data_IF_780278689098
#
_entry.id   IF_780278689098
#
_cell.length_a   1.000
_cell.length_b   1.000
_cell.length_c   1.000
_cell.angle_alpha   90.00
_cell.angle_beta   90.00
_cell.angle_gamma   90.00
#
_symmetry.space_group_name_H-M   'P 1'
#
loop_
_entity.id
_entity.type
_entity.pdbx_description
1 polymer ?
#
# COMPACT_ATOMS: atom_id res chain seq x y z
N UNK A 1 2.15 -12.54 7.33
CA UNK A 1 2.45 -12.91 6.15
C UNK A 1 3.66 -13.58 5.93
N UNK A 2 4.16 -14.32 5.16
CA UNK A 2 6.02 -14.74 5.21
C UNK A 2 5.93 -14.26 3.86
N UNK A 3 7.23 -13.69 3.16
CA UNK A 3 7.41 -13.04 1.77
C UNK A 3 7.91 -14.28 1.36
N UNK A 4 7.22 -14.75 0.12
CA UNK A 4 7.58 -16.07 -1.13
C UNK A 4 8.70 -15.09 -2.47
N UNK A 5 8.71 -13.85 -2.11
CA UNK A 5 9.77 -13.05 -3.17
C UNK A 5 9.99 -11.76 -3.21
N UNK A 6 10.85 -11.29 -4.00
CA UNK A 6 10.34 -9.34 -3.84
C UNK A 6 10.55 -8.99 -5.30
N UNK A 7 10.38 -7.76 -5.15
CA UNK A 7 10.33 -6.90 -6.89
C UNK A 7 11.17 -6.00 -6.68
N UNK A 8 12.77 -5.24 -7.54
CA UNK A 8 13.01 -4.21 -7.74
C UNK A 8 12.90 -3.39 -8.87
N UNK A 9 12.85 -2.10 -8.82
CA UNK A 9 12.67 -1.08 -9.38
C UNK A 9 13.14 -0.21 -9.62
N UNK A 10 14.07 0.31 -10.96
CA UNK A 10 14.37 1.90 -11.15
C UNK A 10 13.67 2.67 -11.75
N UNK A 11 14.00 4.06 -11.24
CA UNK A 11 13.24 5.07 -11.72
C UNK A 11 14.20 5.94 -11.47
N UNK A 12 13.98 7.44 -12.79
CA UNK A 12 14.92 8.70 -11.96
C UNK A 12 14.29 9.84 -10.61
N UNK A 13 12.81 9.55 -10.68
CA UNK A 13 12.41 9.58 -9.30
C UNK A 13 11.87 8.53 -8.50
N UNK A 14 11.83 9.13 -6.76
CA UNK A 14 11.26 7.91 -6.06
C UNK A 14 9.57 7.76 -6.02
N UNK A 15 8.66 8.63 -6.47
CA UNK A 15 7.48 8.05 -7.26
C UNK A 15 7.24 7.11 -8.50
N UNK A 16 8.25 7.31 -9.55
CA UNK A 16 8.32 6.35 -10.66
C UNK A 16 8.98 4.80 -10.21
N UNK A 17 9.83 5.16 -8.93
CA UNK A 17 10.72 3.53 -8.86
C UNK A 17 9.29 3.01 -8.10
N UNK A 18 9.04 3.85 -7.28
CA UNK A 18 7.38 3.13 -6.43
C UNK A 18 6.50 2.51 -6.52
N UNK A 19 5.75 3.30 -7.64
CA UNK A 19 4.83 2.63 -9.00
C UNK A 19 5.28 1.92 -9.97
N UNK A 20 6.58 1.29 -10.34
CA UNK A 20 7.19 0.41 -11.14
C UNK A 20 7.07 -0.61 -10.26
N UNK A 21 8.07 -0.26 -9.19
CA UNK A 21 8.21 -1.93 -8.24
C UNK A 21 6.90 -2.54 -7.81
N UNK A 22 5.71 -1.45 -7.39
CA UNK A 22 4.39 -2.01 -7.35
C UNK A 22 3.98 -2.83 -7.93
N UNK A 23 3.30 -2.49 -9.23
CA UNK A 23 3.21 -3.47 -10.52
C UNK A 23 3.90 -4.41 -10.49
N UNK A 24 5.31 -4.76 -10.43
CA UNK A 24 6.38 -5.71 -10.69
C UNK A 24 5.80 -6.70 -9.54
N UNK A 25 5.30 -6.19 -8.51
CA UNK A 25 5.02 -7.34 -7.74
C UNK A 25 4.26 -8.52 -8.17
N UNK A 26 3.25 -8.01 -9.24
CA UNK A 26 2.28 -9.50 -10.46
C UNK A 26 1.07 -9.62 -9.08
N UNK A 27 0.89 -8.86 -8.35
CA UNK A 27 -0.44 -8.75 -7.49
C UNK A 27 -1.51 -8.69 -7.85
N UNK A 28 -1.70 -8.25 -9.30
CA UNK A 28 -3.10 -7.81 -9.67
C UNK A 28 -3.25 -6.22 -9.68
N UNK A 29 -2.04 -5.30 -9.07
CA UNK A 29 -2.22 -3.90 -9.04
C UNK A 29 -1.90 -3.01 -9.95
N UNK A 30 -2.14 -2.00 -10.17
CA UNK A 30 -1.65 -0.74 -11.16
C UNK A 30 -0.25 0.09 -10.65
N UNK A 31 -0.66 -0.09 -9.33
CA UNK A 31 0.45 0.61 -8.76
C UNK A 31 -0.18 0.78 -6.86
N UNK A 32 -0.41 1.93 -6.30
CA UNK A 32 -0.55 2.40 -5.32
C UNK A 32 -2.50 2.57 -5.69
N UNK A 33 -2.89 1.51 -5.78
CA UNK A 33 -4.47 1.49 -5.58
C UNK A 33 -5.20 1.61 -4.62
N UNK A 34 -6.22 2.56 -5.13
CA UNK A 34 -7.08 2.68 -3.46
C UNK A 34 -7.93 1.38 -2.64
N UNK A 35 -7.90 1.46 -1.14
CA UNK A 35 -8.31 0.42 -0.76
C UNK A 35 -9.20 0.73 0.48
N UNK A 36 -10.71 0.11 0.33
CA UNK A 36 -10.87 0.08 1.74
C UNK A 36 -10.62 -0.18 3.09
N UNK A 37 -10.76 0.52 3.72
CA UNK A 37 -10.47 1.38 5.37
C UNK A 37 -11.53 1.44 6.06
N UNK A 38 -11.24 0.03 7.09
CA UNK A 38 -12.26 -0.19 7.71
C UNK A 38 -12.42 0.79 8.65
N UNK A 39 -13.69 1.34 9.03
CA UNK A 39 -13.94 2.58 10.25
C UNK A 39 -13.96 3.81 8.94
N UNK A 40 -13.40 4.15 7.93
CA UNK A 40 -13.32 5.31 7.24
C UNK A 40 -15.02 5.57 6.87
N UNK A 41 -15.09 6.95 7.32
CA UNK A 41 -16.16 7.51 6.81
C UNK A 41 -17.34 6.91 7.78
N UNK A 42 -17.50 7.03 9.24
CA UNK A 42 -17.85 6.48 10.48
C UNK A 42 -17.91 6.90 11.82
N UNK A 43 -16.96 7.96 11.46
CA UNK A 43 -17.18 9.62 12.26
C UNK A 43 -15.21 9.57 12.40
N UNK A 44 -14.47 9.18 13.33
CA UNK A 44 -13.22 9.34 13.34
C UNK A 44 -12.06 8.95 12.27
N UNK A 45 -12.17 9.29 11.23
CA UNK A 45 -11.91 8.94 9.65
C UNK A 45 -9.83 8.61 10.84
N UNK A 46 -9.74 9.41 11.12
CA UNK A 46 -8.15 10.00 11.49
C UNK A 46 -7.92 8.69 12.36
N UNK A 47 -8.44 8.15 13.07
CA UNK A 47 -8.20 6.78 14.45
C UNK A 47 -8.71 5.97 13.43
N UNK A 48 -9.39 5.25 12.54
CA UNK A 48 -9.48 4.82 11.82
C UNK A 48 -8.36 4.38 10.78
N UNK A 49 -8.02 4.97 10.51
CA UNK A 49 -6.49 5.38 9.19
C UNK A 49 -5.24 4.90 10.60
N UNK A 50 -5.09 5.30 11.80
CA UNK A 50 -4.37 4.88 12.34
C UNK A 50 -4.09 3.67 12.89
N UNK A 51 -5.34 3.29 13.21
CA UNK A 51 -5.40 1.68 13.49
C UNK A 51 -5.15 0.86 12.05
N UNK A 52 -5.68 1.14 11.51
CA UNK A 52 -5.74 0.70 9.96
C UNK A 52 -3.42 0.24 10.06
N UNK A 53 -2.95 1.29 10.03
CA UNK A 53 -1.42 1.85 10.08
C UNK A 53 -0.98 1.09 11.28
N UNK A 54 -0.96 0.84 12.35
CA UNK A 54 -1.01 0.24 13.43
C UNK A 54 -0.33 -1.09 13.05
N UNK A 55 -0.49 -2.03 12.58
CA UNK A 55 -0.90 -3.37 12.15
C UNK A 55 0.26 -3.50 10.90
N UNK A 56 1.65 -4.12 10.90
CA UNK A 56 1.43 -4.09 9.45
C UNK A 56 1.48 -5.18 8.59
N UNK A 57 0.88 -5.08 8.15
CA UNK A 57 0.19 -5.72 6.88
C UNK A 57 0.56 -5.30 5.52
N UNK A 58 0.82 -6.88 4.41
CA UNK A 58 0.96 -6.62 2.91
C UNK A 58 0.53 -5.25 2.35
N UNK A 59 -1.14 -4.94 2.55
CA UNK A 59 -1.40 -3.73 1.88
C UNK A 59 -1.53 -2.67 2.45
N UNK A 60 -0.29 -2.24 3.86
CA UNK A 60 -0.33 -1.10 4.21
C UNK A 60 0.33 0.24 3.64
N UNK A 61 1.00 0.10 2.78
CA UNK A 61 1.60 0.98 1.73
C UNK A 61 0.34 1.84 1.28
N UNK A 62 -0.89 0.88 0.27
CA UNK A 62 -1.83 1.44 0.29
C UNK A 62 -2.93 1.81 1.16
N UNK A 63 -2.49 1.87 2.04
CA UNK A 63 -3.61 2.24 3.43
C UNK A 63 -2.93 3.98 3.49
N UNK A 64 -1.75 4.13 3.27
CA UNK A 64 -0.84 5.84 2.78
C UNK A 64 -1.25 6.19 1.83
N UNK A 65 -1.91 5.80 0.55
CA UNK A 65 -2.16 6.51 -0.30
C UNK A 65 -3.16 7.24 -0.76
#
# INVERSE_FOLDING_TARGET
MKPVGEAMAIGRTFAESLQKAMRSLETGLSGLDDIDIPGLGAGDDRSAVKAALSTPTPERLRIIA
#
